data_IF_600153794553
#
_entry.id   IF_600153794553
#
_cell.length_a   1.000
_cell.length_b   1.000
_cell.length_c   1.000
_cell.angle_alpha   90.00
_cell.angle_beta   90.00
_cell.angle_gamma   90.00
#
_symmetry.space_group_name_H-M   'P 1'
#
loop_
_entity.id
_entity.type
_entity.pdbx_description
1 polymer ?
#
# COMPACT_ATOMS: atom_id res chain seq x y z
N UNK A 1 8.76 15.32 6.32
CA UNK A 1 8.36 13.77 5.80
C UNK A 1 6.95 13.87 4.72
N UNK A 2 7.47 13.07 3.87
CA UNK A 2 6.53 13.46 2.34
C UNK A 2 5.47 12.37 2.75
N UNK A 3 4.44 12.50 2.24
CA UNK A 3 3.32 12.06 2.43
C UNK A 3 3.49 10.93 1.15
N UNK A 4 2.79 9.89 1.38
CA UNK A 4 2.61 8.82 0.17
C UNK A 4 1.41 8.53 0.00
N UNK A 5 0.13 9.09 0.28
CA UNK A 5 -1.00 9.14 -1.03
C UNK A 5 -0.78 8.67 -2.17
N UNK A 6 -1.66 7.44 -2.35
CA UNK A 6 -1.72 6.46 -3.16
C UNK A 6 -3.08 6.37 -3.56
N UNK A 7 -3.65 6.39 -4.69
CA UNK A 7 -5.21 5.99 -5.12
C UNK A 7 -5.20 4.40 -5.88
N UNK A 8 -6.02 4.03 -5.58
CA UNK A 8 -6.50 2.96 -6.71
C UNK A 8 -7.00 3.23 -8.10
N UNK A 9 -5.92 2.45 -8.88
CA UNK A 9 -6.31 2.94 -10.53
C UNK A 9 -7.24 2.60 -11.00
N UNK A 10 -8.19 1.89 -10.65
CA UNK A 10 -9.47 1.01 -10.77
C UNK A 10 -10.94 2.13 -10.37
N UNK A 11 -10.71 2.25 -9.01
CA UNK A 11 -11.73 3.03 -8.48
C UNK A 11 -11.19 4.11 -7.77
N UNK A 12 -10.51 4.89 -7.95
CA UNK A 12 -9.49 6.39 -7.23
C UNK A 12 -9.81 6.35 -5.96
N UNK A 13 -9.90 4.88 -4.89
CA UNK A 13 -9.98 5.08 -3.70
C UNK A 13 -8.77 5.64 -3.24
N UNK A 14 -8.93 6.26 -1.81
CA UNK A 14 -7.54 6.67 -1.46
C UNK A 14 -7.33 5.24 -0.75
N UNK A 15 -6.19 5.08 -0.97
CA UNK A 15 -4.93 3.97 -0.40
C UNK A 15 -4.26 4.56 0.67
N UNK A 16 -4.27 5.36 1.47
CA UNK A 16 -3.72 5.94 2.29
C UNK A 16 -4.25 5.37 3.92
N UNK A 17 -3.29 4.56 4.60
CA UNK A 17 -3.82 3.77 5.47
C UNK A 17 -3.97 4.84 6.96
N UNK A 18 -4.31 4.12 8.18
CA UNK A 18 -3.70 5.29 9.55
C UNK A 18 -2.57 5.71 9.81
N UNK A 19 -2.18 6.92 10.51
CA UNK A 19 -1.23 7.42 11.02
C UNK A 19 0.02 6.86 11.47
N UNK A 20 1.01 6.41 10.79
CA UNK A 20 1.74 5.86 11.60
C UNK A 20 2.68 6.55 12.87
N UNK A 21 2.24 5.88 14.22
CA UNK A 21 3.02 6.62 15.39
C UNK A 21 4.69 7.31 14.89
N UNK A 22 4.63 8.30 15.64
CA UNK A 22 4.94 9.50 15.40
C UNK A 22 6.88 9.18 15.54
N UNK A 23 6.88 8.42 16.75
CA UNK A 23 8.53 7.80 16.80
C UNK A 23 8.60 6.73 16.20
N UNK A 24 8.05 6.40 15.04
CA UNK A 24 8.25 5.08 13.99
C UNK A 24 8.20 5.66 12.62
N UNK A 25 7.72 6.88 12.61
CA UNK A 25 7.50 7.53 11.29
C UNK A 25 8.55 7.72 10.58
N UNK A 26 10.14 7.93 11.46
CA UNK A 26 11.31 8.04 11.28
C UNK A 26 11.93 6.60 10.38
N UNK A 27 11.49 5.91 10.82
CA UNK A 27 12.30 4.26 10.36
C UNK A 27 11.62 3.97 9.02
N UNK A 28 9.75 4.17 9.58
CA UNK A 28 9.13 4.32 7.80
C UNK A 28 9.67 4.91 6.62
N UNK A 29 10.00 6.64 7.05
CA UNK A 29 10.22 7.52 5.81
C UNK A 29 9.02 8.37 5.52
N UNK A 30 7.44 7.29 5.91
CA UNK A 30 6.08 8.08 5.68
C UNK A 30 5.57 8.51 6.78
N UNK A 31 4.42 8.86 6.62
CA UNK A 31 3.51 9.60 7.62
C UNK A 31 2.03 8.51 7.88
N UNK A 32 1.99 7.70 6.72
CA UNK A 32 1.08 6.98 6.85
C UNK A 32 1.25 5.20 6.53
N UNK A 33 0.35 4.45 6.90
CA UNK A 33 0.07 3.26 6.33
C UNK A 33 -0.30 3.04 5.16
N UNK A 34 -0.24 2.19 3.86
CA UNK A 34 -0.80 1.49 2.76
C UNK A 34 -1.70 0.81 3.30
N UNK A 35 -2.92 0.98 2.72
CA UNK A 35 -4.13 -0.13 2.62
C UNK A 35 -4.12 -0.92 1.61
N UNK A 36 -3.28 -0.97 0.62
CA UNK A 36 -2.95 -1.94 -0.61
C UNK A 36 -2.60 -3.37 0.21
N UNK A 37 -3.51 -4.06 -0.27
CA UNK A 37 -3.11 -5.61 0.19
C UNK A 37 -2.19 -5.97 -1.22
N UNK A 38 -1.09 -6.97 -0.31
CA UNK A 38 -0.03 -7.60 -0.67
C UNK A 38 -0.30 -9.02 -1.36
N UNK A 39 -0.42 -9.26 -2.69
CA UNK A 39 -0.59 -10.73 -2.64
C UNK A 39 1.27 -10.91 -2.83
N UNK A 40 1.68 -12.16 -2.03
CA UNK A 40 2.63 -12.80 -1.98
C UNK A 40 2.77 -14.24 -2.95
N UNK A 41 3.92 -14.23 -3.51
CA UNK A 41 4.13 -15.48 -3.99
C UNK A 41 5.17 -16.38 -2.75
N UNK A 42 4.83 -17.54 -2.45
CA UNK A 42 6.10 -18.33 -1.74
C UNK A 42 7.22 -18.48 -2.92
N UNK A 43 7.12 -19.11 -3.54
CA UNK A 43 8.20 -19.73 -4.65
C UNK A 43 9.17 -18.71 -4.83
N UNK A 44 8.59 -17.19 -5.22
CA UNK A 44 8.96 -16.07 -5.74
C UNK A 44 9.90 -15.05 -5.02
N UNK A 45 9.25 -15.77 -3.15
CA UNK A 45 9.47 -14.75 -2.53
C UNK A 45 9.26 -13.12 -2.48
N UNK A 46 8.27 -12.89 -2.76
CA UNK A 46 7.61 -11.38 -2.77
C UNK A 46 6.59 -11.27 -3.36
N UNK A 47 6.09 -10.17 -2.97
CA UNK A 47 4.85 -9.41 -3.57
C UNK A 47 4.72 -9.25 -5.36
N UNK A 48 3.58 -10.33 -5.48
CA UNK A 48 3.68 -10.61 -7.12
C UNK A 48 2.62 -9.50 -7.83
N UNK A 49 1.66 -9.27 -7.23
CA UNK A 49 0.35 -8.02 -7.42
C UNK A 49 -0.07 -7.57 -5.87
N UNK A 50 -0.28 -6.33 -6.23
CA UNK A 50 -1.49 -5.24 -5.43
C UNK A 50 -2.91 -5.66 -5.63
N UNK A 51 -3.61 -5.70 -4.33
CA UNK A 51 -5.09 -5.54 -4.54
C UNK A 51 -5.75 -4.50 -3.80
N UNK A 52 -6.91 -3.83 -4.55
CA UNK A 52 -7.48 -2.61 -3.72
C UNK A 52 -8.80 -3.72 -2.98
N UNK A 53 -8.57 -2.59 -1.56
CA UNK A 53 -9.53 -3.63 -0.71
C UNK A 53 -10.72 -2.70 -0.67
N UNK A 54 -11.13 -1.87 -1.64
CA UNK A 54 -12.62 -1.43 -1.85
C UNK A 54 -13.19 -1.77 -3.07
N UNK A 55 -12.22 -1.87 -4.26
CA UNK A 55 -13.03 -2.35 -5.38
C UNK A 55 -12.42 -4.10 -6.10
N UNK A 56 -11.57 -4.76 -4.89
CA UNK A 56 -10.95 -5.67 -5.31
C UNK A 56 -10.52 -5.57 -6.89
N UNK A 57 -9.62 -5.43 -7.40
CA UNK A 57 -9.25 -4.95 -8.44
C UNK A 57 -7.79 -5.29 -8.44
N UNK A 58 -7.10 -6.23 -9.16
CA UNK A 58 -5.31 -6.15 -9.02
C UNK A 58 -4.59 -5.79 -10.02
N UNK A 59 -3.92 -5.45 -9.91
CA UNK A 59 -2.50 -4.67 -10.07
C UNK A 59 -1.29 -5.56 -10.33
N UNK A 60 -0.47 -5.54 -11.46
CA UNK A 60 0.64 -5.81 -11.00
C UNK A 60 1.45 -5.33 -10.58
N UNK A 61 2.69 -5.63 -9.24
CA UNK A 61 4.10 -4.91 -9.41
C UNK A 61 4.63 -4.46 -10.06
N UNK A 62 5.00 -3.19 -10.23
CA UNK A 62 5.93 -2.59 -11.14
C UNK A 62 7.46 -3.03 -11.11
#
# INVERSE_FOLDING_TARGET
MRSNKEFCPYCHSDLQGEPIPKKSQKAYGTTHFSRKIGISSIEADKIVKWKCPDCEKEWKVK
#
